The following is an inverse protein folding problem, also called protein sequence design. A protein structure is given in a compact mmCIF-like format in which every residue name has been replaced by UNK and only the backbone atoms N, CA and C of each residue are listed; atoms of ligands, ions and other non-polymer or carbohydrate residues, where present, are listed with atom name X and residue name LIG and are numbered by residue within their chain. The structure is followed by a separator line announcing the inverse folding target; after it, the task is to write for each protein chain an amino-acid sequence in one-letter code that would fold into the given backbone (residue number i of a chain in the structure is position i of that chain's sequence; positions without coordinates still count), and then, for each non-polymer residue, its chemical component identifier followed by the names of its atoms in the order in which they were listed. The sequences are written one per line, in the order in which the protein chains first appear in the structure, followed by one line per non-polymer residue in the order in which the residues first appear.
data_IF_754177915735
#
_entry.id   IF_754177915735
#
_cell.length_a   1.000
_cell.length_b   1.000
_cell.length_c   1.000
_cell.angle_alpha   90.00
_cell.angle_beta   90.00
_cell.angle_gamma   90.00
#
_symmetry.space_group_name_H-M   'P 1'
#
loop_
_entity.id
_entity.type
_entity.pdbx_description
1 polymer ?
#
# COMPACT_ATOMS: atom_id res chain seq x y z
N UNK A 1 -19.34 14.32 -33.65
CA UNK A 1 -19.44 12.77 -34.05
C UNK A 1 -17.90 12.69 -34.72
N UNK A 2 -17.17 13.56 -34.85
CA UNK A 2 -15.78 13.05 -35.72
C UNK A 2 -14.40 12.74 -34.52
N UNK A 3 -14.87 12.64 -33.43
CA UNK A 3 -13.79 12.43 -32.07
C UNK A 3 -14.02 11.15 -31.58
N UNK A 4 -15.09 10.19 -32.58
CA UNK A 4 -15.34 9.06 -32.43
C UNK A 4 -14.09 7.87 -33.59
N UNK A 5 -13.87 8.47 -34.39
CA UNK A 5 -12.87 7.86 -35.98
C UNK A 5 -12.03 7.83 -35.53
N UNK A 6 -11.38 8.74 -34.99
CA UNK A 6 -9.47 8.76 -35.11
C UNK A 6 -9.24 8.13 -34.03
N UNK A 7 -10.06 7.62 -32.30
CA UNK A 7 -9.74 6.90 -31.67
C UNK A 7 -9.60 5.43 -31.77
N UNK A 8 -10.64 4.92 -32.96
CA UNK A 8 -10.84 3.34 -33.58
C UNK A 8 -9.87 3.10 -34.36
N UNK A 9 -9.22 3.83 -35.32
CA UNK A 9 -8.07 3.61 -35.92
C UNK A 9 -6.80 3.72 -35.66
N UNK A 10 -6.73 4.50 -34.92
CA UNK A 10 -5.26 4.32 -33.64
C UNK A 10 -5.19 3.18 -33.10
N UNK A 11 -6.37 2.74 -32.18
CA UNK A 11 -6.54 1.74 -31.47
C UNK A 11 -6.54 0.45 -32.53
N UNK A 12 -6.57 -0.01 -33.62
CA UNK A 12 -6.31 -1.18 -34.13
C UNK A 12 -5.31 -1.19 -34.54
N UNK A 13 -4.52 -0.29 -34.83
CA UNK A 13 -2.83 -0.08 -35.55
C UNK A 13 -2.04 -0.67 -34.26
N UNK A 14 -2.48 0.23 -32.90
CA UNK A 14 -1.65 -0.16 -31.50
C UNK A 14 -2.05 -1.82 -31.61
N UNK A 15 -3.14 -2.21 -31.74
CA UNK A 15 -3.68 -3.73 -31.54
C UNK A 15 -2.97 -4.72 -32.58
N UNK A 16 -2.43 -4.40 -33.57
CA UNK A 16 -1.86 -5.22 -34.64
C UNK A 16 -0.34 -5.22 -34.70
N UNK A 17 0.14 -4.42 -33.95
CA UNK A 17 1.46 -4.28 -33.25
C UNK A 17 1.85 -4.91 -32.19
N UNK A 18 0.89 -4.65 -31.45
CA UNK A 18 0.85 -5.78 -30.10
C UNK A 18 0.83 -7.27 -30.80
N UNK A 19 -0.14 -7.39 -31.31
CA UNK A 19 -0.32 -9.04 -31.52
C UNK A 19 0.83 -9.30 -32.06
N UNK A 20 1.38 -8.94 -33.34
CA UNK A 20 2.58 -9.23 -34.04
C UNK A 20 3.87 -9.37 -32.88
N UNK A 21 4.07 -8.41 -32.21
CA UNK A 21 4.98 -8.50 -30.59
C UNK A 21 4.90 -9.80 -29.91
N UNK A 22 3.28 -10.00 -29.44
CA UNK A 22 3.11 -10.93 -28.80
C UNK A 22 3.64 -12.36 -29.40
N UNK A 23 3.50 -12.49 -30.75
CA UNK A 23 3.50 -14.04 -31.71
C UNK A 23 4.92 -14.15 -31.55
N UNK A 24 6.09 -13.42 -31.54
CA UNK A 24 7.56 -12.80 -31.73
C UNK A 24 7.48 -12.66 -32.79
N UNK A 25 6.95 -12.06 -33.78
CA UNK A 25 6.92 -11.32 -35.25
C UNK A 25 7.18 -10.49 -35.24
N UNK A 26 7.89 -9.96 -36.29
CA UNK A 26 8.42 -8.63 -36.80
C UNK A 26 7.42 -7.58 -36.53
N UNK A 27 7.71 -6.36 -36.17
CA UNK A 27 7.07 -5.35 -36.02
C UNK A 27 7.14 -4.28 -37.25
N UNK A 28 7.77 -4.71 -38.22
CA UNK A 28 8.04 -3.99 -38.95
C UNK A 28 6.60 -3.08 -39.82
N UNK A 29 6.78 -2.09 -40.82
CA UNK A 29 5.76 -1.44 -41.22
C UNK A 29 5.24 -2.42 -42.56
N UNK A 30 5.87 -3.60 -42.81
CA UNK A 30 6.14 -4.34 -44.02
C UNK A 30 4.35 -5.18 -43.03
N UNK A 31 5.29 -6.09 -42.10
CA UNK A 31 4.05 -6.64 -40.74
C UNK A 31 3.19 -6.19 -40.65
N UNK A 32 3.14 -5.08 -40.10
CA UNK A 32 1.84 -4.11 -39.56
C UNK A 32 0.75 -4.29 -40.79
N UNK A 33 1.64 -3.93 -42.00
CA UNK A 33 0.68 -3.35 -42.87
C UNK A 33 -0.38 -5.00 -43.35
N UNK A 34 0.29 -5.98 -43.43
CA UNK A 34 -0.01 -7.03 -43.73
C UNK A 34 -1.12 -7.71 -42.78
N UNK A 35 -1.00 -7.08 -41.54
CA UNK A 35 -1.41 -7.61 -40.19
C UNK A 35 -2.97 -6.94 -40.25
N UNK A 36 -2.94 -5.55 -41.05
CA UNK A 36 -3.94 -4.76 -40.83
C UNK A 36 -4.77 -5.06 -42.15
N UNK A 37 -4.48 -5.62 -43.02
CA UNK A 37 -5.35 -6.32 -44.43
C UNK A 37 -6.13 -7.09 -44.06
N UNK A 38 -5.52 -8.10 -43.11
CA UNK A 38 -6.35 -9.33 -42.37
C UNK A 38 -7.96 -8.92 -41.58
N UNK A 39 -7.54 -7.68 -41.24
CA UNK A 39 -8.85 -7.04 -40.21
C UNK A 39 -9.92 -6.31 -41.02
N UNK A 40 -10.68 -6.28 -41.14
CA UNK A 40 -11.90 -5.06 -41.77
C UNK A 40 -11.87 -3.86 -41.08
N UNK A 41 -10.74 -3.08 -41.58
CA UNK A 41 -10.19 -2.21 -41.39
C UNK A 41 -10.07 -0.82 -42.81
N UNK A 42 -10.43 -0.18 -43.11
CA UNK A 42 -10.41 0.74 -44.28
C UNK A 42 -9.08 1.07 -44.57
N UNK A 43 -8.96 0.65 -46.12
CA UNK A 43 -7.74 0.82 -47.05
C UNK A 43 -6.66 2.21 -46.67
N UNK A 44 -7.78 3.06 -46.45
CA UNK A 44 -6.83 4.59 -46.34
C UNK A 44 -6.05 3.86 -44.97
N UNK A 45 -6.06 4.13 -43.91
CA UNK A 45 -5.73 3.92 -42.47
C UNK A 45 -4.39 2.84 -42.42
N UNK A 46 -4.01 2.38 -43.48
CA UNK A 46 -2.65 0.84 -43.78
C UNK A 46 -1.99 1.73 -44.93
N UNK A 47 -2.53 2.60 -45.16
CA UNK A 47 -1.94 2.65 -46.52
C UNK A 47 -0.24 3.49 -46.53
N UNK A 48 0.26 2.75 -47.70
CA UNK A 48 2.17 3.11 -47.21
C UNK A 48 2.37 5.11 -47.05
N UNK A 49 1.33 5.84 -47.39
CA UNK A 49 1.17 6.95 -47.35
C UNK A 49 1.16 7.56 -45.94
N UNK A 50 -0.42 7.05 -45.23
CA UNK A 50 -0.61 7.47 -43.82
C UNK A 50 0.86 6.75 -42.97
N UNK A 51 1.62 5.68 -43.09
CA UNK A 51 2.29 5.43 -41.96
C UNK A 51 3.46 6.12 -42.46
N UNK A 52 3.93 6.55 -43.56
CA UNK A 52 5.54 8.28 -44.08
C UNK A 52 4.15 9.29 -43.14
N UNK A 53 3.39 9.46 -42.74
CA UNK A 53 2.80 10.60 -42.63
C UNK A 53 3.33 10.36 -40.87
N UNK A 54 2.97 9.03 -40.02
CA UNK A 54 3.54 8.95 -39.04
C UNK A 54 4.10 8.97 -37.93
N UNK A 55 5.89 8.22 -38.81
CA UNK A 55 6.91 8.25 -39.33
C UNK A 55 8.05 9.92 -38.89
N UNK A 56 7.07 10.49 -40.06
CA UNK A 56 7.41 11.82 -39.82
C UNK A 56 7.05 12.40 -39.16
N UNK A 57 6.54 12.48 -38.27
CA UNK A 57 5.52 13.07 -36.97
C UNK A 57 6.49 12.60 -35.48
N UNK A 58 7.37 11.79 -35.89
CA UNK A 58 8.13 11.31 -34.65
C UNK A 58 9.42 10.43 -35.63
N UNK A 59 10.69 11.53 -36.18
CA UNK A 59 11.90 10.87 -36.44
C UNK A 59 12.55 9.87 -35.56
N UNK A 60 12.43 10.09 -34.82
CA UNK A 60 13.35 9.31 -33.37
C UNK A 60 12.88 8.98 -32.55
N UNK A 61 12.94 7.57 -32.06
CA UNK A 61 12.61 6.63 -30.64
C UNK A 61 13.44 7.24 -29.98
N UNK A 62 14.54 8.23 -29.58
CA UNK A 62 15.21 8.25 -28.58
C UNK A 62 14.25 8.27 -27.52
N UNK A 63 13.12 9.13 -27.90
CA UNK A 63 12.45 9.93 -26.93
C UNK A 63 11.28 9.21 -26.36
N UNK A 64 11.36 7.25 -26.83
CA UNK A 64 9.75 7.07 -26.47
C UNK A 64 9.47 7.25 -25.32
N UNK A 65 9.82 6.58 -24.16
CA UNK A 65 10.37 6.84 -22.59
C UNK A 65 9.32 8.19 -22.11
N UNK A 66 9.85 9.47 -22.80
CA UNK A 66 8.94 10.63 -23.09
C UNK A 66 7.13 10.62 -23.67
N UNK A 67 7.40 9.86 -24.57
CA UNK A 67 6.01 10.18 -25.17
C UNK A 67 5.57 8.87 -24.71
N UNK A 68 5.86 7.61 -24.10
CA UNK A 68 4.96 7.01 -23.58
C UNK A 68 4.40 7.44 -21.99
N UNK A 69 5.25 7.90 -21.48
CA UNK A 69 4.67 8.61 -19.99
C UNK A 69 3.70 9.83 -20.39
N UNK A 70 4.06 10.40 -21.43
CA UNK A 70 2.75 11.20 -21.81
C UNK A 70 1.23 10.51 -22.59
N UNK A 71 1.63 9.54 -23.14
CA UNK A 71 -0.12 8.70 -23.35
C UNK A 71 -0.70 8.21 -21.96
N UNK A 72 0.89 7.49 -21.37
CA UNK A 72 0.01 6.63 -19.94
C UNK A 72 -0.67 7.97 -19.38
N UNK A 73 -0.29 9.06 -19.16
CA UNK A 73 -0.49 10.01 -17.98
C UNK A 73 -1.97 10.80 -18.81
N UNK A 74 -1.98 10.46 -20.07
CA UNK A 74 -3.68 10.80 -20.91
C UNK A 74 -4.10 9.95 -20.30
N UNK A 75 -4.26 9.06 -20.59
CA UNK A 75 -4.74 7.59 -20.45
C UNK A 75 -5.31 7.66 -18.89
N UNK A 76 -4.42 7.75 -18.15
CA UNK A 76 -4.30 7.37 -16.30
C UNK A 76 -6.01 8.83 -16.53
N UNK A 77 -5.93 10.16 -17.10
CA UNK A 77 -6.85 10.75 -16.62
C UNK A 77 -8.31 10.73 -17.39
N UNK A 78 -7.59 10.08 -18.31
CA UNK A 78 -9.39 9.45 -19.28
C UNK A 78 -9.95 8.51 -18.16
N UNK A 79 -9.16 7.52 -18.03
CA UNK A 79 -9.39 6.19 -16.54
C UNK A 79 -9.85 7.33 -15.57
N UNK A 80 -9.77 8.05 -14.68
CA UNK A 80 -10.05 8.71 -13.79
C UNK A 80 -11.67 9.33 -14.15
N UNK A 81 -11.57 10.42 -15.51
CA UNK A 81 -13.00 10.80 -15.96
C UNK A 81 -13.80 9.57 -15.49
N UNK A 82 -13.58 8.42 -15.97
CA UNK A 82 -14.74 7.34 -16.89
C UNK A 82 -15.37 7.01 -15.09
N UNK A 83 -14.37 6.32 -14.40
CA UNK A 83 -14.48 6.39 -12.62
C UNK A 83 -15.40 7.34 -12.17
N UNK A 84 -15.24 8.67 -11.91
CA UNK A 84 -16.11 9.72 -11.52
C UNK A 84 -17.48 9.68 -12.24
N UNK A 85 -17.24 9.75 -13.43
CA UNK A 85 -18.94 9.46 -13.89
C UNK A 85 -19.12 8.54 -13.72
N UNK A 86 -18.92 6.76 -13.52
CA UNK A 86 -19.39 5.85 -13.10
C UNK A 86 -20.00 6.27 -11.27
N UNK A 87 -19.09 6.45 -10.86
CA UNK A 87 -19.70 6.71 -9.44
C UNK A 87 -20.74 7.92 -9.11
N UNK A 88 -20.37 8.91 -10.32
CA UNK A 88 -21.86 9.98 -9.99
C UNK A 88 -23.07 9.57 -10.46
N UNK A 89 -23.29 8.68 -11.19
CA UNK A 89 -24.09 7.32 -11.83
C UNK A 89 -24.70 6.50 -10.79
N UNK A 90 -23.77 5.95 -10.00
CA UNK A 90 -24.10 5.25 -8.82
C UNK A 90 -25.04 6.15 -7.94
N UNK A 91 -24.18 7.15 -7.62
CA UNK A 91 -24.77 8.41 -6.27
C UNK A 91 -26.65 8.08 -6.64
N UNK A 92 -27.08 8.88 -8.46
CA UNK A 92 -27.77 8.97 -9.08
C UNK A 92 -28.47 8.07 -8.68
N UNK A 93 -28.38 6.76 -8.74
CA UNK A 93 -29.53 6.02 -9.30
C UNK A 93 -29.96 5.19 -7.58
N UNK A 94 -29.11 5.62 -6.81
CA UNK A 94 -29.87 4.94 -5.23
C UNK A 94 -29.78 3.92 -4.98
N UNK A 95 -29.20 2.73 -5.83
CA UNK A 95 -29.63 1.72 -6.30
C UNK A 95 -29.02 0.45 -4.89
N UNK A 96 -27.72 1.21 -4.33
CA UNK A 96 -26.97 0.39 -2.88
C UNK A 96 -26.93 1.46 -1.73
N UNK A 97 -26.95 1.03 -0.76
CA UNK A 97 -26.44 1.80 0.46
C UNK A 97 -25.78 2.57 0.33
N UNK A 98 -25.52 3.56 1.16
CA UNK A 98 -24.39 5.05 0.92
C UNK A 98 -23.10 4.28 1.57
N UNK A 99 -22.86 3.19 2.32
CA UNK A 99 -21.42 2.28 2.69
C UNK A 99 -21.20 1.58 1.75
N UNK A 100 -22.43 0.86 0.81
CA UNK A 100 -21.49 0.37 -0.21
C UNK A 100 -21.40 1.24 -1.50
N UNK A 101 -21.75 2.17 -1.77
CA UNK A 101 -21.49 3.04 -2.64
C UNK A 101 -20.16 3.43 -2.21
N UNK A 102 -19.54 4.12 -1.06
CA UNK A 102 -18.21 4.78 -0.75
C UNK A 102 -17.20 3.54 -0.44
N UNK A 103 -17.47 2.23 -0.63
CA UNK A 103 -16.56 1.20 -0.53
C UNK A 103 -16.46 1.08 -1.65
N UNK A 104 -17.30 0.62 -2.68
CA UNK A 104 -16.84 0.55 -4.24
C UNK A 104 -16.21 1.81 -4.94
N UNK A 105 -16.69 3.06 -4.30
CA UNK A 105 -16.00 4.37 -4.97
C UNK A 105 -14.65 4.20 -4.26
N UNK A 106 -13.93 3.63 -3.02
CA UNK A 106 -12.49 3.96 -2.65
C UNK A 106 -11.35 2.41 -3.29
N UNK A 107 -12.49 1.55 -3.77
CA UNK A 107 -12.07 0.43 -4.75
C UNK A 107 -11.49 0.73 -5.70
N UNK A 108 -12.10 1.22 -6.73
CA UNK A 108 -12.30 1.76 -7.63
C UNK A 108 -11.35 3.09 -7.77
N UNK A 109 -10.99 4.00 -7.09
CA UNK A 109 -10.05 4.70 -6.75
C UNK A 109 -8.80 4.02 -6.91
N UNK A 110 -8.59 3.21 -5.41
CA UNK A 110 -7.30 2.40 -5.19
C UNK A 110 -6.47 1.83 -6.41
N UNK A 111 -7.69 1.30 -7.10
CA UNK A 111 -7.51 0.49 -8.28
C UNK A 111 -6.46 1.10 -9.01
N UNK A 112 -7.21 2.07 -9.65
CA UNK A 112 -5.98 3.23 -10.41
C UNK A 112 -4.55 3.69 -10.08
N UNK A 113 -4.55 3.63 -8.76
CA UNK A 113 -2.71 3.74 -7.46
C UNK A 113 -1.97 2.61 -8.12
N UNK A 114 -2.93 1.47 -7.72
CA UNK A 114 -1.97 0.29 -8.10
C UNK A 114 -1.72 -0.07 -9.15
N UNK A 115 -2.22 -0.25 -10.08
CA UNK A 115 -1.82 0.05 -11.46
C UNK A 115 -0.13 0.71 -12.22
N UNK A 116 -0.20 1.90 -10.81
CA UNK A 116 0.87 2.71 -10.81
C UNK A 116 2.25 2.48 -10.87
N UNK A 117 1.92 1.05 -9.10
CA UNK A 117 3.33 0.73 -9.03
C UNK A 117 3.78 -0.94 -9.61
N UNK A 118 2.69 -1.48 -10.72
CA UNK A 118 2.92 -2.94 -10.91
C UNK A 118 4.02 -2.96 -12.15
N UNK A 119 4.30 -2.30 -12.80
CA UNK A 119 4.87 -2.14 -14.27
C UNK A 119 6.05 -2.04 -13.82
N UNK A 120 7.07 -2.01 -13.02
CA UNK A 120 8.79 -2.12 -12.99
C UNK A 120 9.41 -3.51 -12.86
N UNK A 121 9.97 -4.62 -13.45
CA UNK A 121 11.09 -5.26 -13.35
C UNK A 121 11.92 -4.22 -12.92
N UNK A 122 12.75 -4.89 -11.70
CA UNK A 122 13.80 -4.51 -11.40
C UNK A 122 14.85 -5.26 -11.99
N UNK A 123 16.15 -5.11 -12.48
CA UNK A 123 17.12 -5.79 -13.22
C UNK A 123 17.95 -6.23 -11.77
N UNK A 124 18.03 -7.62 -11.76
CA UNK A 124 18.81 -7.83 -10.74
C UNK A 124 20.29 -7.43 -10.32
N UNK A 125 20.52 -6.70 -11.55
CA UNK A 125 22.47 -5.50 -10.86
C UNK A 125 21.72 -4.79 -9.66
N UNK A 126 20.60 -3.98 -10.11
CA UNK A 126 20.25 -2.95 -9.02
C UNK A 126 19.60 -3.31 -7.90
N UNK A 127 19.25 -4.67 -7.84
CA UNK A 127 18.97 -5.43 -6.21
C UNK A 127 20.15 -5.86 -5.77
N UNK A 128 20.64 -6.17 -6.42
CA UNK A 128 22.16 -6.40 -5.72
C UNK A 128 22.80 -5.59 -5.47
N UNK A 129 22.99 -4.48 -5.64
CA UNK A 129 23.89 -3.39 -5.36
C UNK A 129 22.94 -3.30 -4.06
N UNK A 130 21.92 -2.37 -4.24
CA UNK A 130 20.92 -2.56 -3.08
C UNK A 130 21.13 -3.37 -1.39
N UNK A 131 20.95 -4.75 -1.81
CA UNK A 131 21.32 -5.24 -1.04
C UNK A 131 22.84 -4.97 -0.65
N UNK A 132 24.14 -5.03 -1.52
CA UNK A 132 25.15 -4.94 -0.77
C UNK A 132 25.25 -4.09 0.04
N UNK A 133 24.24 -2.58 -0.48
CA UNK A 133 24.75 -1.47 0.72
C UNK A 133 23.86 -1.63 1.86
N UNK A 134 22.56 -2.56 2.02
CA UNK A 134 22.07 -3.05 3.43
C UNK A 134 23.08 -3.79 4.03
N UNK A 135 23.72 -4.55 3.35
CA UNK A 135 24.64 -5.19 4.12
C UNK A 135 26.07 -4.66 4.64
N UNK A 136 26.40 -3.53 3.93
CA UNK A 136 27.84 -2.79 4.67
C UNK A 136 26.96 -1.60 5.67
N UNK A 137 25.94 -1.23 5.32
CA UNK A 137 25.14 -0.46 6.81
C UNK A 137 24.75 -1.22 8.21
N UNK A 138 25.18 -2.66 7.78
CA UNK A 138 24.63 -3.54 8.84
C UNK A 138 25.77 -3.65 9.12
N UNK A 139 26.86 -4.17 8.31
CA UNK A 139 28.40 -4.40 8.97
C UNK A 139 29.11 -2.95 9.68
N UNK A 140 28.45 -1.96 9.20
CA UNK A 140 29.12 -0.52 10.07
C UNK A 140 28.66 -0.49 11.47
N UNK A 141 27.42 -0.59 11.78
CA UNK A 141 26.59 -0.81 12.61
C UNK A 141 26.56 -1.33 13.91
N UNK A 142 27.25 -2.79 13.62
CA UNK A 142 27.65 -3.88 14.33
C UNK A 142 26.20 -4.24 15.37
N UNK A 143 25.17 -3.85 14.70
CA UNK A 143 23.45 -4.41 15.38
C UNK A 143 23.29 -5.51 15.11
N UNK A 144 23.02 -6.41 16.11
CA UNK A 144 22.32 -7.62 15.62
C UNK A 144 20.64 -7.32 15.47
N UNK A 145 20.29 -6.03 15.21
CA UNK A 145 18.97 -6.03 14.71
C UNK A 145 19.05 -5.06 13.59
N UNK A 146 18.69 -5.37 12.43
CA UNK A 146 18.14 -4.71 11.47
C UNK A 146 17.04 -4.14 10.91
N UNK A 147 15.75 -5.08 11.79
CA UNK A 147 14.47 -4.38 11.63
C UNK A 147 13.82 -3.87 13.29
N UNK A 148 12.69 -3.76 13.08
CA UNK A 148 12.16 -3.47 14.78
C UNK A 148 12.72 -4.12 15.62
N UNK A 149 13.05 -3.98 16.83
CA UNK A 149 13.13 -4.70 18.16
C UNK A 149 11.97 -4.51 18.52
N UNK A 150 11.84 -6.04 19.22
CA UNK A 150 10.55 -6.38 19.96
C UNK A 150 11.34 -6.25 21.25
N UNK A 151 12.19 -5.86 21.98
CA UNK A 151 12.32 -5.66 23.04
C UNK A 151 12.79 -6.86 23.96
N UNK A 152 12.94 -8.02 23.41
CA UNK A 152 13.21 -9.14 24.14
C UNK A 152 14.20 -9.94 23.34
N UNK A 153 15.65 -9.87 23.94
CA UNK A 153 16.95 -9.90 23.57
C UNK A 153 16.86 -10.84 22.83
N UNK A 154 16.43 -12.33 23.07
CA UNK A 154 16.72 -13.41 23.08
C UNK A 154 15.72 -13.68 21.32
N UNK A 155 14.48 -13.24 21.71
CA UNK A 155 13.76 -13.25 20.23
C UNK A 155 14.33 -12.16 19.37
N UNK A 156 15.15 -11.12 19.15
CA UNK A 156 15.38 -10.53 18.56
C UNK A 156 17.00 -10.84 17.81
N UNK A 157 17.83 -11.41 18.37
CA UNK A 157 18.75 -12.34 18.15
C UNK A 157 18.61 -13.70 17.18
N UNK A 158 17.02 -13.91 17.65
CA UNK A 158 16.61 -15.27 16.33
C UNK A 158 16.05 -15.08 15.16
N UNK A 159 14.87 -13.41 15.39
CA UNK A 159 14.61 -12.77 14.18
C UNK A 159 15.36 -11.98 13.70
N UNK A 160 16.48 -11.23 14.29
CA UNK A 160 16.93 -9.88 13.49
C UNK A 160 15.88 -8.76 13.76
N UNK A 161 15.21 -9.29 14.61
CA UNK A 161 13.50 -7.83 14.88
C UNK A 161 12.80 -8.21 13.88
N UNK A 162 11.79 -7.25 13.84
CA UNK A 162 10.50 -7.47 12.55
C UNK A 162 10.64 -6.66 11.46
N UNK A 163 11.09 -7.33 10.36
CA UNK A 163 11.55 -6.81 9.12
C UNK A 163 10.40 -5.84 8.21
N UNK A 164 10.24 -5.30 7.73
CA UNK A 164 9.52 -4.38 7.26
C UNK A 164 8.90 -5.36 5.91
N UNK A 165 7.24 -5.32 5.94
CA UNK A 165 6.54 -6.26 4.92
C UNK A 165 6.14 -8.08 5.72
N UNK A 166 6.90 -8.23 6.60
CA UNK A 166 6.50 -9.37 7.18
C UNK A 166 5.05 -9.48 7.67
N UNK A 167 4.59 -10.60 7.56
CA UNK A 167 3.68 -11.03 8.77
C UNK A 167 3.68 -11.86 9.39
N UNK A 168 3.47 -11.42 11.02
CA UNK A 168 4.42 -12.12 11.93
C UNK A 168 2.92 -12.84 12.85
N UNK A 169 2.58 -14.01 12.74
CA UNK A 169 1.73 -14.60 13.95
C UNK A 169 2.23 -15.55 14.81
N UNK A 170 1.05 -14.32 15.80
CA UNK A 170 1.43 -15.32 17.32
C UNK A 170 0.09 -15.96 17.20
N UNK A 171 0.42 -17.04 18.20
CA UNK A 171 -0.54 -18.08 18.27
C UNK A 171 -0.86 -18.45 19.82
N UNK A 172 -1.91 -18.92 20.72
CA UNK A 172 -2.08 -18.79 21.87
C UNK A 172 -3.12 -19.72 22.22
N UNK A 173 -3.30 -20.62 23.05
CA UNK A 173 -4.82 -21.31 23.97
C UNK A 173 -4.86 -19.43 25.00
N UNK A 174 -6.06 -20.10 24.62
CA UNK A 174 -7.30 -18.87 25.49
C UNK A 174 -5.99 -18.47 27.13
N UNK A 175 -6.11 -16.96 27.25
CA UNK A 175 -5.28 -17.13 28.83
C UNK A 175 -4.12 -17.18 28.87
N UNK A 176 -3.43 -17.83 27.34
CA UNK A 176 -2.17 -17.73 28.01
C UNK A 176 -1.40 -16.30 27.75
N UNK A 177 -2.07 -15.37 27.65
CA UNK A 177 -1.13 -13.60 27.65
C UNK A 177 -0.61 -13.33 26.30
N UNK A 178 -1.50 -14.04 25.16
CA UNK A 178 -1.14 -13.31 23.52
C UNK A 178 -1.16 -12.23 23.63
N UNK A 179 -2.15 -11.56 24.10
CA UNK A 179 -2.92 -9.96 24.13
C UNK A 179 -1.63 -8.98 25.24
N UNK A 180 -1.21 -9.53 26.09
CA UNK A 180 -0.23 -9.15 27.08
C UNK A 180 1.13 -9.26 26.35
N UNK A 181 1.41 -10.34 25.62
CA UNK A 181 2.71 -10.25 24.93
C UNK A 181 2.73 -8.78 23.98
N UNK A 182 1.28 -9.15 23.02
CA UNK A 182 1.47 -8.28 21.96
C UNK A 182 1.67 -6.45 22.59
N UNK A 183 1.05 -6.28 23.56
CA UNK A 183 1.21 -5.12 24.01
C UNK A 183 2.54 -4.69 24.61
N UNK A 184 3.19 -5.62 25.14
CA UNK A 184 4.50 -5.17 25.51
C UNK A 184 5.51 -5.40 24.01
N UNK A 185 5.46 -6.04 23.07
CA UNK A 185 5.54 -5.53 21.89
C UNK A 185 5.62 -3.79 21.24
N UNK A 186 4.65 -3.82 21.01
CA UNK A 186 3.81 -2.19 21.12
C UNK A 186 4.56 -0.98 22.04
N UNK A 187 4.11 -1.34 23.17
CA UNK A 187 5.11 -0.59 24.50
C UNK A 187 6.81 -0.48 24.30
N UNK A 188 7.58 -1.63 23.98
CA UNK A 188 9.26 -1.50 24.06
C UNK A 188 9.06 -0.65 22.47
N UNK A 189 8.22 -0.79 20.71
CA UNK A 189 8.40 0.31 20.10
C UNK A 189 8.40 1.50 20.33
N UNK A 190 7.13 1.58 21.06
CA UNK A 190 6.43 3.57 21.03
C UNK A 190 7.33 3.89 21.81
N UNK A 191 7.95 3.20 23.52
CA UNK A 191 8.28 3.77 23.88
C UNK A 191 9.81 3.87 24.38
N UNK A 192 10.85 2.85 23.88
CA UNK A 192 11.96 2.94 23.42
C UNK A 192 12.98 3.05 22.24
N UNK A 193 11.79 3.15 21.40
CA UNK A 193 12.04 3.13 19.81
C UNK A 193 11.68 4.22 19.16
N UNK A 194 10.88 4.68 20.14
CA UNK A 194 9.80 5.66 19.26
C UNK A 194 9.18 5.96 18.32
N UNK A 195 8.64 4.52 17.67
CA UNK A 195 8.27 4.04 16.45
C UNK A 195 6.84 4.63 17.15
N UNK A 196 6.03 4.20 15.10
CA UNK A 196 4.36 4.91 15.57
C UNK A 196 4.02 3.17 15.29
N UNK A 197 3.15 3.17 16.42
CA UNK A 197 2.43 1.46 16.23
C UNK A 197 1.07 2.04 16.03
N UNK A 198 0.37 0.89 15.30
CA UNK A 198 -1.28 0.80 15.35
C UNK A 198 -1.68 -0.31 15.67
N UNK A 199 -2.87 -0.59 16.99
CA UNK A 199 -3.40 -1.48 17.30
C UNK A 199 -4.89 -1.38 16.79
N UNK A 200 -5.22 -2.42 15.96
CA UNK A 200 -6.63 -3.21 15.47
C UNK A 200 -7.24 -4.29 17.00
N UNK A 201 -8.04 -3.59 17.75
CA UNK A 201 -8.86 -4.70 18.19
C UNK A 201 -10.36 -5.33 18.17
N UNK A 202 -10.17 -6.33 18.07
CA UNK A 202 -11.63 -6.93 18.00
C UNK A 202 -12.29 -7.90 19.04
N UNK A 203 -11.57 -7.60 20.62
CA UNK A 203 -11.83 -8.61 21.62
C UNK A 203 -11.75 -7.37 22.84
N UNK A 204 -10.93 -6.30 22.95
CA UNK A 204 -10.56 -5.57 23.91
C UNK A 204 -10.88 -4.23 23.91
N UNK A 205 -11.73 -3.46 24.05
CA UNK A 205 -11.85 -1.82 24.07
C UNK A 205 -10.51 -1.11 24.20
N UNK A 206 -10.24 -0.15 23.84
CA UNK A 206 -8.97 0.51 23.70
C UNK A 206 -8.99 0.96 25.18
N UNK A 207 -10.04 1.46 25.84
CA UNK A 207 -9.84 1.48 27.80
C UNK A 207 -9.45 0.37 28.13
N UNK A 208 -9.61 -0.66 27.96
CA UNK A 208 -9.21 -2.02 28.61
C UNK A 208 -7.53 -2.28 28.21
N UNK A 209 -7.07 -1.99 27.15
CA UNK A 209 -5.83 -1.92 26.58
C UNK A 209 -4.98 -0.94 26.77
N UNK A 210 -5.39 0.26 27.11
CA UNK A 210 -4.49 1.38 28.03
C UNK A 210 -4.87 0.86 29.26
N UNK A 211 -5.29 0.40 30.31
CA UNK A 211 -5.45 0.21 31.23
C UNK A 211 -4.35 -0.92 31.51
N UNK A 212 -4.61 -1.78 30.78
CA UNK A 212 -3.33 -2.82 30.72
C UNK A 212 -1.78 -1.96 30.54
N UNK A 213 -1.71 -1.24 29.72
CA UNK A 213 -0.45 -0.89 29.46
C UNK A 213 -0.24 0.52 30.97
N UNK A 214 -0.87 0.78 31.33
CA UNK A 214 -1.11 1.30 32.86
C UNK A 214 -0.20 0.95 33.85
N UNK A 215 -0.64 -0.59 33.62
CA UNK A 215 -0.81 -1.23 35.13
C UNK A 215 1.13 -2.13 34.63
N UNK A 216 1.11 -1.89 33.02
CA UNK A 216 2.93 -2.54 32.64
C UNK A 216 3.50 -1.00 33.12
N UNK A 217 3.02 -0.19 33.10
CA UNK A 217 4.10 0.85 32.94
C UNK A 217 4.60 1.27 34.47
N UNK A 218 3.33 1.76 34.89
CA UNK A 218 3.75 1.73 36.59
C UNK A 218 3.43 0.99 37.59
N UNK A 219 3.53 -0.56 36.77
CA UNK A 219 3.98 -1.56 37.80
C UNK A 219 3.07 -2.19 39.22
N UNK A 220 2.04 -1.06 38.82
CA UNK A 220 0.49 -1.43 39.86
C UNK A 220 -0.01 -2.40 39.01
N UNK A 221 -0.97 -3.38 40.28
CA UNK A 221 -1.60 -4.20 40.06
C UNK A 221 -2.85 -3.72 39.64
N UNK A 222 -2.88 -4.78 38.24
CA UNK A 222 -3.94 -4.64 37.24
C UNK A 222 -5.54 -4.42 37.77
N UNK A 223 -5.78 -5.25 38.74
CA UNK A 223 -6.68 -5.23 39.63
C UNK A 223 -7.05 -4.24 40.33
N UNK A 224 -5.65 -3.52 41.55
CA UNK A 224 -5.72 -2.37 42.29
C UNK A 224 -6.32 -1.52 41.35
N UNK A 225 -5.81 -0.91 40.10
CA UNK A 225 -6.49 0.15 39.01
C UNK A 225 -7.83 0.31 38.73
N UNK A 226 -8.31 -1.38 38.29
CA UNK A 226 -9.68 -1.45 37.96
C UNK A 226 -10.61 -0.81 39.41
N UNK A 227 -10.22 -1.51 40.60
CA UNK A 227 -11.04 -1.16 41.75
C UNK A 227 -11.14 0.25 42.39
N UNK A 228 -9.98 0.70 41.83
CA UNK A 228 -9.73 2.46 42.45
C UNK A 228 -9.11 2.32 43.50
N UNK A 229 -8.73 1.14 44.13
CA UNK A 229 -8.22 1.17 45.85
C UNK A 229 -6.61 1.45 45.61
N UNK A 230 -5.98 2.62 45.03
CA UNK A 230 -4.95 2.91 44.96
C UNK A 230 -4.14 3.38 46.20
N UNK A 231 -3.36 3.00 46.96
CA UNK A 231 -2.33 3.96 47.57
C UNK A 231 -1.73 5.76 47.15
N UNK A 232 -1.22 6.34 47.58
CA UNK A 232 -0.72 7.63 47.53
C UNK A 232 0.30 7.66 46.21
N UNK A 233 1.36 6.57 47.05
CA UNK A 233 2.59 6.43 45.94
C UNK A 233 1.82 5.41 44.68
N UNK A 234 0.91 4.65 44.57
CA UNK A 234 0.50 4.00 43.36
C UNK A 234 -0.16 4.99 42.46
N UNK A 235 -0.44 6.07 43.21
CA UNK A 235 -1.85 7.27 42.30
C UNK A 235 -0.52 8.31 41.66
N UNK A 236 0.84 8.31 42.03
CA UNK A 236 1.93 8.70 41.90
C UNK A 236 2.92 7.90 40.45
N UNK A 237 2.85 6.97 40.69
CA UNK A 237 3.26 6.40 39.91
C UNK A 237 2.32 5.77 38.39
N UNK A 238 1.43 6.01 38.90
CA UNK A 238 0.03 5.94 37.61
C UNK A 238 -0.23 7.50 36.72
N UNK A 239 -0.16 8.32 37.97
CA UNK A 239 0.16 9.44 37.03
C UNK A 239 1.64 9.73 36.17
N UNK A 240 2.22 9.19 36.66
CA UNK A 240 4.04 9.50 35.95
C UNK A 240 3.85 8.43 34.83
N UNK A 241 3.38 7.42 34.62
CA UNK A 241 3.10 6.98 33.63
C UNK A 241 2.35 7.00 32.33
N UNK A 242 0.97 7.61 33.20
CA UNK A 242 0.20 8.23 32.04
C UNK A 242 0.79 9.45 31.19
N UNK A 243 1.48 9.99 31.93
CA UNK A 243 2.09 11.13 31.21
C UNK A 243 3.15 10.49 30.20
N UNK A 244 4.00 9.26 30.46
CA UNK A 244 4.92 8.50 29.73
C UNK A 244 4.06 8.19 28.09
N UNK A 245 2.89 7.45 28.49
CA UNK A 245 2.38 6.67 27.45
C UNK A 245 1.50 7.97 26.44
N UNK A 246 1.32 8.94 27.75
CA UNK A 246 0.49 9.97 26.72
C UNK A 246 1.55 10.77 25.35
N UNK A 247 2.35 10.51 25.72
CA UNK A 247 3.53 11.26 24.75
C UNK A 247 3.77 9.92 23.63
N UNK A 248 3.54 8.85 23.35
CA UNK A 248 3.85 7.67 22.77
C UNK A 248 2.93 8.08 21.33
N UNK A 249 3.68 7.01 19.95
CA UNK A 249 2.94 7.59 19.10
C UNK A 249 1.64 6.45 18.84
N UNK A 250 1.50 5.45 19.87
CA UNK A 250 0.43 4.40 19.84
C UNK A 250 -1.04 5.41 19.47
N UNK A 251 -1.46 4.46 18.42
CA UNK A 251 -2.49 4.89 17.82
C UNK A 251 -3.69 3.22 18.12
N UNK A 252 -4.78 3.65 18.75
CA UNK A 252 -5.14 2.37 18.89
C UNK A 252 -7.12 2.17 18.31
N UNK A 253 -6.93 1.19 18.03
CA UNK A 253 -8.83 1.30 17.47
C UNK A 253 -9.54 -0.20 17.31
N UNK A 254 -10.62 -0.22 18.27
CA UNK A 254 -11.26 -1.46 18.68
C UNK A 254 -12.60 -1.06 18.50
N UNK A 255 -12.87 -0.63 16.55
CA UNK A 255 -14.08 -0.81 15.55
C UNK A 255 -14.33 -2.23 15.71
N UNK A 256 -15.37 -3.19 15.98
CA UNK A 256 -15.72 -4.37 16.08
C UNK A 256 -16.27 -4.17 14.68
N UNK A 257 -15.63 -5.66 14.32
CA UNK A 257 -15.95 -5.94 12.75
C UNK A 257 -15.56 -5.29 11.70
N UNK A 258 -14.31 -4.91 12.07
CA UNK A 258 -13.59 -4.20 10.93
C UNK A 258 -13.47 -4.76 9.60
N UNK A 259 -14.09 -4.35 8.33
CA UNK A 259 -13.33 -5.31 7.53
C UNK A 259 -11.94 -5.27 6.82
N UNK A 260 -11.34 -6.19 5.90
CA UNK A 260 -9.85 -6.29 5.55
C UNK A 260 -9.86 -4.55 4.65
N UNK A 261 -10.86 -3.86 4.27
CA UNK A 261 -10.63 -2.98 3.45
C UNK A 261 -10.74 -1.77 4.38
N UNK A 262 -11.38 -1.53 5.06
CA UNK A 262 -11.09 -0.65 6.17
C UNK A 262 -10.03 -0.19 7.07
N UNK A 263 -9.83 -1.54 7.67
CA UNK A 263 -8.09 -1.99 8.09
C UNK A 263 -7.56 -1.49 7.31
N UNK A 264 -7.16 -1.96 5.79
CA UNK A 264 -6.19 -1.42 4.62
C UNK A 264 -6.23 0.42 4.72
N UNK A 265 -7.37 0.95 4.69
CA UNK A 265 -7.72 2.28 4.59
C UNK A 265 -7.44 2.78 6.00
N UNK A 266 -7.53 2.41 6.87
CA UNK A 266 -6.94 3.24 8.43
C UNK A 266 -5.64 3.33 8.24
N UNK A 267 -5.33 1.95 8.11
CA UNK A 267 -3.34 1.59 8.05
C UNK A 267 -2.97 2.96 7.51
N UNK A 268 -3.37 3.23 5.59
CA UNK A 268 -2.65 4.00 4.86
C UNK A 268 -3.06 5.60 5.39
N UNK A 269 -3.96 5.55 6.55
CA UNK A 269 -4.67 7.51 6.71
C UNK A 269 -3.55 7.36 7.90
N UNK A 270 -2.99 6.52 8.95
CA UNK A 270 -2.67 6.48 9.70
C UNK A 270 -0.72 6.14 9.23
N UNK A 271 -0.44 6.36 8.14
CA UNK A 271 0.69 5.88 7.13
C UNK A 271 1.29 7.61 7.30
N UNK A 272 0.23 8.34 6.17
CA UNK A 272 0.26 9.71 5.55
C UNK A 272 0.33 10.74 7.01
N UNK A 273 -0.50 10.70 8.05
CA UNK A 273 -0.64 11.80 9.13
C UNK A 273 0.11 11.53 10.39
N UNK A 274 0.60 10.20 10.48
CA UNK A 274 1.29 9.78 11.87
C UNK A 274 2.88 9.14 11.35
N UNK A 275 2.69 9.10 10.14
CA UNK A 275 4.25 7.49 9.53
C UNK A 275 4.49 6.57 10.03
N UNK A 276 2.90 5.69 10.19
CA UNK A 276 3.24 4.17 10.67
C UNK A 276 4.56 3.33 10.25
N UNK A 277 5.13 3.14 11.22
CA UNK A 277 6.33 2.46 10.75
C UNK A 277 5.96 0.65 10.92
#
# INVERSE_FOLDING_TARGET
ILIGLVGSEMCIRDRAITELYNEGKPTDLVAVQEQLKTKDVPPESYSIAAFRELLNMVPTSVNIRYYANLVYEKALLRRLIRINEEIANDCYMEKEDVNTILESTEKRIFGLLETRATSDYVPIRDVVINVVNKIEIASRNHSMVTGLSTGYTDLDRQTSGMQPSDLILIAARPSMGKTAFVLNLAHNMTIKDKKTVAIFSLEMSKEQLVNRLLAMESRVDSQTLRTGNLSDSDWDQVVESSGIIANTKLLLDDTPGITVAELRSKCRKFKLEHGLD
#
